data_IF_625651545668
#
_entry.id   IF_625651545668
#
_cell.length_a   1.000
_cell.length_b   1.000
_cell.length_c   1.000
_cell.angle_alpha   90.00
_cell.angle_beta   90.00
_cell.angle_gamma   90.00
#
_symmetry.space_group_name_H-M   'P 1'
#
loop_
_entity.id
_entity.type
_entity.pdbx_description
1 polymer ?
#
# COMPACT_ATOMS: atom_id res chain seq x y z
N UNK A 1 -21.75 -28.27 -76.62
CA UNK A 1 -21.30 -28.41 -74.98
C UNK A 1 -21.12 -29.74 -75.00
N UNK A 2 -20.28 -29.98 -74.58
CA UNK A 2 -20.08 -31.12 -73.96
C UNK A 2 -20.82 -32.07 -73.01
N UNK A 3 -21.54 -33.50 -72.96
CA UNK A 3 -22.08 -34.20 -72.12
C UNK A 3 -20.93 -35.40 -70.99
N UNK A 4 -20.84 -35.46 -69.80
CA UNK A 4 -20.44 -36.67 -69.17
C UNK A 4 -20.66 -37.98 -70.33
N UNK A 5 -21.82 -38.21 -71.08
CA UNK A 5 -22.00 -39.34 -71.90
C UNK A 5 -21.59 -39.71 -72.80
N UNK A 6 -20.72 -41.15 -72.68
CA UNK A 6 -19.82 -41.79 -73.40
C UNK A 6 -20.51 -42.80 -74.38
N UNK A 7 -20.12 -43.26 -75.76
CA UNK A 7 -20.03 -44.48 -76.08
C UNK A 7 -19.57 -45.46 -75.61
N UNK A 8 -19.83 -46.38 -74.61
CA UNK A 8 -18.83 -47.66 -74.34
C UNK A 8 -17.82 -48.38 -75.65
N UNK A 9 -18.42 -49.25 -76.60
CA UNK A 9 -18.03 -49.91 -77.81
C UNK A 9 -18.52 -49.17 -78.91
N UNK A 10 -17.54 -49.31 -79.74
CA UNK A 10 -17.56 -49.00 -81.13
C UNK A 10 -18.69 -49.57 -81.89
N UNK A 11 -19.42 -49.47 -82.54
CA UNK A 11 -20.71 -49.86 -83.34
C UNK A 11 -22.14 -50.07 -82.29
N UNK A 12 -21.83 -50.24 -81.68
CA UNK A 12 -23.08 -50.55 -80.36
C UNK A 12 -24.04 -49.05 -79.99
N UNK A 13 -24.88 -48.95 -79.88
CA UNK A 13 -25.93 -48.06 -79.19
C UNK A 13 -26.05 -47.93 -77.92
N UNK A 14 -24.81 -47.92 -77.05
CA UNK A 14 -24.57 -48.41 -75.98
C UNK A 14 -23.75 -47.07 -75.21
N UNK A 15 -24.35 -46.64 -74.31
CA UNK A 15 -23.94 -45.25 -73.47
C UNK A 15 -23.80 -45.28 -71.80
N UNK A 16 -23.21 -44.65 -71.51
CA UNK A 16 -22.68 -44.77 -69.95
C UNK A 16 -22.28 -42.98 -69.93
N UNK A 17 -23.02 -42.51 -68.59
CA UNK A 17 -22.69 -41.38 -67.62
C UNK A 17 -20.79 -41.42 -67.48
N UNK A 18 -20.02 -40.59 -67.53
CA UNK A 18 -18.89 -40.64 -66.82
C UNK A 18 -18.98 -40.73 -65.27
N UNK A 19 -20.50 -40.44 -64.42
CA UNK A 19 -19.81 -40.39 -62.86
C UNK A 19 -21.02 -41.99 -62.79
N UNK A 20 -20.80 -43.08 -63.81
CA UNK A 20 -21.46 -44.32 -63.64
C UNK A 20 -22.50 -44.64 -63.64
N UNK A 21 -23.35 -43.35 -63.61
CA UNK A 21 -24.65 -43.76 -63.69
C UNK A 21 -25.02 -44.40 -64.56
N UNK A 22 -26.77 -45.02 -64.51
CA UNK A 22 -27.01 -45.52 -65.34
C UNK A 22 -28.13 -44.60 -66.73
N UNK A 23 -27.50 -44.96 -67.95
CA UNK A 23 -28.36 -44.62 -68.71
C UNK A 23 -29.89 -44.85 -68.84
N UNK A 24 -31.12 -43.99 -68.20
CA UNK A 24 -32.65 -44.02 -68.33
C UNK A 24 -33.26 -43.13 -69.02
N UNK A 25 -32.23 -42.21 -69.75
CA UNK A 25 -32.89 -41.13 -70.67
C UNK A 25 -32.34 -40.93 -71.85
N UNK A 26 -32.59 -40.73 -72.47
CA UNK A 26 -31.92 -40.65 -73.70
C UNK A 26 -33.02 -39.11 -75.03
N UNK A 27 -32.08 -38.21 -75.13
CA UNK A 27 -32.83 -36.69 -75.98
C UNK A 27 -31.93 -36.58 -77.62
N UNK A 28 -32.19 -37.82 -78.36
CA UNK A 28 -30.87 -37.80 -79.36
C UNK A 28 -31.75 -37.23 -80.53
N UNK A 29 -30.61 -35.99 -81.40
CA UNK A 29 -31.59 -35.16 -82.54
C UNK A 29 -31.80 -36.44 -82.88
N UNK A 30 -32.81 -36.39 -84.43
CA UNK A 30 -32.64 -36.90 -85.57
C UNK A 30 -31.88 -37.58 -86.26
N UNK A 31 -31.77 -38.68 -86.46
CA UNK A 31 -30.72 -39.63 -87.38
C UNK A 31 -29.44 -40.06 -86.26
N UNK A 32 -29.85 -40.22 -85.08
CA UNK A 32 -28.73 -40.10 -83.87
C UNK A 32 -29.04 -40.99 -82.82
N UNK A 33 -28.14 -41.93 -81.86
CA UNK A 33 -26.88 -41.80 -82.50
C UNK A 33 -26.29 -42.56 -83.99
N UNK A 34 -25.02 -41.86 -83.87
CA UNK A 34 -24.48 -42.45 -85.23
C UNK A 34 -23.51 -43.14 -84.95
N UNK A 35 -22.36 -42.92 -85.17
CA UNK A 35 -21.21 -43.97 -84.71
C UNK A 35 -20.13 -43.60 -84.36
N UNK A 36 -20.28 -42.61 -83.57
CA UNK A 36 -18.81 -41.21 -82.77
C UNK A 36 -18.81 -41.54 -81.24
N UNK A 37 -17.77 -41.30 -80.48
CA UNK A 37 -17.76 -41.40 -79.04
C UNK A 37 -18.73 -40.79 -77.54
N UNK A 38 -17.67 -39.87 -78.31
CA UNK A 38 -17.90 -38.55 -77.45
C UNK A 38 -19.87 -37.58 -77.70
N UNK A 39 -20.41 -37.14 -76.33
CA UNK A 39 -21.56 -36.41 -76.92
C UNK A 39 -21.94 -35.36 -76.50
N UNK A 40 -22.48 -34.35 -77.51
CA UNK A 40 -22.78 -33.07 -77.18
C UNK A 40 -24.01 -32.75 -77.30
N UNK A 41 -24.91 -31.74 -76.38
CA UNK A 41 -25.69 -30.73 -77.16
C UNK A 41 -25.58 -29.62 -77.80
N UNK A 42 -26.49 -28.91 -78.38
CA UNK A 42 -26.45 -27.70 -78.59
C UNK A 42 -26.90 -26.23 -77.87
N UNK A 43 -26.74 -25.53 -77.29
CA UNK A 43 -27.71 -24.57 -76.43
C UNK A 43 -28.72 -24.12 -77.08
N UNK A 44 -29.44 -24.37 -78.38
CA UNK A 44 -30.08 -23.81 -79.06
C UNK A 44 -31.55 -24.56 -78.28
N UNK A 45 -32.74 -24.06 -79.08
CA UNK A 45 -34.13 -24.46 -78.04
C UNK A 45 -34.42 -25.88 -78.04
N UNK A 46 -33.84 -26.85 -78.80
CA UNK A 46 -33.90 -28.16 -78.51
C UNK A 46 -33.41 -28.65 -77.44
N UNK A 47 -32.03 -28.63 -77.68
CA UNK A 47 -31.08 -29.26 -76.66
C UNK A 47 -31.13 -31.01 -76.59
N UNK A 48 -30.82 -31.01 -78.02
CA UNK A 48 -31.01 -32.22 -78.64
C UNK A 48 -29.28 -32.94 -78.33
N UNK A 49 -29.47 -34.06 -78.65
CA UNK A 49 -27.90 -34.80 -78.07
C UNK A 49 -27.55 -35.49 -79.84
N UNK A 50 -26.11 -34.78 -79.92
CA UNK A 50 -25.33 -35.25 -81.14
C UNK A 50 -24.57 -36.07 -80.44
N UNK A 51 -23.65 -37.44 -81.10
CA UNK A 51 -22.34 -38.21 -81.04
C UNK A 51 -21.44 -37.35 -82.06
N UNK A 52 -20.62 -37.02 -81.69
CA UNK A 52 -19.04 -36.36 -82.49
C UNK A 52 -17.75 -37.46 -81.80
N UNK A 53 -16.99 -37.29 -82.80
CA UNK A 53 -15.40 -37.36 -82.30
C UNK A 53 -14.97 -36.51 -81.51
N UNK A 54 -14.73 -37.15 -80.70
CA UNK A 54 -13.98 -36.83 -79.51
C UNK A 54 -13.04 -35.63 -79.11
N UNK A 55 -12.18 -35.72 -80.53
CA UNK A 55 -10.97 -34.50 -80.76
C UNK A 55 -11.64 -33.60 -81.24
N UNK A 56 -13.36 -33.37 -81.87
CA UNK A 56 -13.93 -31.99 -81.95
C UNK A 56 -13.47 -30.77 -80.96
N UNK A 57 -13.92 -29.52 -81.53
CA UNK A 57 -13.20 -28.42 -80.66
C UNK A 57 -14.34 -27.60 -80.27
N UNK A 58 -15.15 -28.64 -79.11
CA UNK A 58 -16.23 -27.63 -78.64
C UNK A 58 -15.82 -27.08 -77.69
N UNK A 59 -15.58 -25.81 -77.35
CA UNK A 59 -15.42 -24.93 -76.18
C UNK A 59 -16.00 -24.66 -74.44
N UNK A 60 -16.74 -25.43 -74.19
CA UNK A 60 -17.76 -25.53 -73.09
C UNK A 60 -18.20 -27.18 -72.91
N UNK A 61 -17.79 -27.45 -71.75
CA UNK A 61 -18.27 -28.77 -71.30
C UNK A 61 -19.27 -28.56 -69.57
N UNK A 62 -20.05 -29.10 -70.11
CA UNK A 62 -21.43 -29.22 -68.45
C UNK A 62 -20.88 -30.04 -67.23
N UNK A 63 -20.90 -30.07 -66.25
CA UNK A 63 -20.35 -30.78 -65.09
C UNK A 63 -21.80 -30.92 -64.13
N UNK A 64 -21.35 -31.80 -63.58
CA UNK A 64 -23.10 -31.99 -62.75
C UNK A 64 -21.78 -32.51 -61.12
N UNK A 65 -22.07 -31.72 -60.40
CA UNK A 65 -21.69 -32.07 -58.79
C UNK A 65 -23.00 -32.72 -57.99
N UNK A 66 -23.05 -33.95 -57.40
CA UNK A 66 -23.68 -34.24 -56.14
C UNK A 66 -23.69 -33.38 -55.34
N UNK A 67 -24.58 -32.92 -54.87
CA UNK A 67 -24.47 -31.82 -53.37
C UNK A 67 -25.00 -32.80 -51.99
N UNK A 68 -24.32 -33.01 -50.94
CA UNK A 68 -24.43 -33.48 -50.03
C UNK A 68 -25.86 -33.80 -49.52
N UNK A 69 -26.29 -34.96 -49.16
CA UNK A 69 -27.80 -35.22 -48.68
C UNK A 69 -27.74 -34.25 -47.15
N UNK A 70 -29.03 -33.26 -47.09
CA UNK A 70 -29.31 -32.53 -45.87
C UNK A 70 -29.22 -33.35 -44.53
N UNK A 71 -29.43 -35.03 -44.44
CA UNK A 71 -28.61 -35.80 -43.50
C UNK A 71 -27.22 -35.89 -42.98
N UNK A 72 -26.47 -35.17 -44.16
CA UNK A 72 -24.98 -35.57 -44.04
C UNK A 72 -24.59 -33.96 -43.42
N UNK A 73 -25.60 -33.02 -43.76
CA UNK A 73 -25.00 -31.66 -42.86
C UNK A 73 -25.54 -31.75 -41.51
N UNK A 74 -26.64 -32.17 -41.23
CA UNK A 74 -27.57 -31.94 -40.20
C UNK A 74 -26.73 -33.31 -39.02
N UNK A 75 -26.18 -34.01 -39.29
CA UNK A 75 -24.85 -34.87 -38.92
C UNK A 75 -23.70 -33.97 -37.96
N UNK A 76 -23.08 -33.40 -38.87
CA UNK A 76 -21.88 -32.50 -39.04
C UNK A 76 -22.02 -31.05 -38.15
N UNK A 77 -23.36 -30.56 -37.94
CA UNK A 77 -23.42 -29.60 -37.44
C UNK A 77 -24.08 -29.90 -35.63
N UNK A 78 -24.60 -31.20 -36.00
CA UNK A 78 -25.13 -31.77 -34.34
C UNK A 78 -23.88 -31.58 -33.62
N UNK A 79 -22.47 -32.24 -34.25
CA UNK A 79 -21.45 -33.01 -33.65
C UNK A 79 -20.85 -31.68 -32.77
N UNK A 80 -20.67 -30.30 -34.20
CA UNK A 80 -19.71 -29.25 -34.18
C UNK A 80 -20.68 -28.42 -33.11
N UNK A 81 -21.90 -28.72 -32.72
CA UNK A 81 -23.23 -27.97 -31.47
C UNK A 81 -22.36 -29.25 -29.76
N UNK A 82 -22.44 -30.04 -30.02
CA UNK A 82 -22.22 -30.71 -29.13
C UNK A 82 -20.64 -30.76 -28.42
N UNK A 83 -19.69 -30.38 -29.14
CA UNK A 83 -18.20 -30.31 -29.11
C UNK A 83 -18.08 -29.01 -28.85
N UNK A 84 -19.04 -27.62 -28.78
CA UNK A 84 -19.01 -26.40 -28.89
C UNK A 84 -19.59 -26.57 -27.21
N UNK A 85 -20.69 -27.35 -26.61
CA UNK A 85 -21.23 -27.27 -25.70
C UNK A 85 -19.64 -27.69 -24.57
N UNK A 86 -19.59 -28.64 -24.88
CA UNK A 86 -18.60 -29.62 -24.20
C UNK A 86 -17.23 -28.30 -24.09
N UNK A 87 -16.71 -27.36 -24.47
CA UNK A 87 -15.95 -26.40 -24.44
C UNK A 87 -16.22 -25.10 -23.70
N UNK A 88 -17.87 -25.17 -23.71
CA UNK A 88 -18.41 -24.19 -23.16
C UNK A 88 -18.66 -25.04 -21.18
N UNK A 89 -18.43 -26.20 -21.08
CA UNK A 89 -18.61 -26.85 -19.53
C UNK A 89 -17.55 -26.46 -19.55
N UNK A 90 -16.39 -26.85 -20.21
CA UNK A 90 -14.82 -26.49 -19.78
C UNK A 90 -14.20 -25.54 -18.79
N UNK A 91 -15.04 -24.51 -19.96
CA UNK A 91 -14.87 -22.86 -19.80
C UNK A 91 -15.35 -22.66 -18.28
N UNK A 92 -16.75 -22.91 -18.19
CA UNK A 92 -17.25 -23.00 -16.76
C UNK A 92 -16.56 -23.70 -15.30
N UNK A 93 -16.03 -24.83 -16.06
CA UNK A 93 -15.80 -25.42 -14.72
C UNK A 93 -14.40 -24.87 -14.41
N UNK A 94 -13.43 -24.02 -15.10
CA UNK A 94 -12.14 -23.77 -15.05
C UNK A 94 -12.08 -22.12 -14.38
N UNK A 95 -13.59 -21.72 -15.06
CA UNK A 95 -13.80 -20.45 -14.11
C UNK A 95 -14.33 -20.53 -12.69
N UNK A 96 -14.85 -21.72 -12.23
CA UNK A 96 -15.51 -21.94 -10.94
C UNK A 96 -14.43 -22.80 -10.00
N UNK A 97 -12.69 -23.28 -10.45
CA UNK A 97 -12.13 -23.63 -9.93
C UNK A 97 -11.06 -22.10 -9.50
N UNK A 98 -11.70 -21.23 -10.80
CA UNK A 98 -10.54 -19.95 -10.75
C UNK A 98 -11.05 -19.01 -9.43
N UNK A 99 -12.41 -18.90 -9.42
CA UNK A 99 -13.03 -18.39 -7.93
C UNK A 99 -13.06 -19.23 -7.01
N UNK A 100 -12.80 -20.55 -6.64
CA UNK A 100 -12.40 -21.36 -5.47
C UNK A 100 -11.13 -20.89 -4.79
N UNK A 101 -10.38 -21.06 -6.07
CA UNK A 101 -9.06 -20.84 -5.32
C UNK A 101 -8.53 -19.08 -5.11
N UNK A 102 -9.51 -17.92 -5.61
CA UNK A 102 -9.55 -16.82 -5.24
C UNK A 102 -9.98 -16.75 -4.05
N UNK A 103 -11.32 -17.13 -3.33
CA UNK A 103 -11.38 -17.17 -2.39
C UNK A 103 -10.85 -18.06 -1.40
N UNK A 104 -9.93 -18.98 -1.26
CA UNK A 104 -9.08 -19.54 -0.60
C UNK A 104 -7.78 -18.49 -0.37
N UNK A 105 -7.30 -17.91 -1.16
CA UNK A 105 -6.01 -16.64 -1.56
C UNK A 105 -6.75 -15.76 -0.20
N UNK A 106 -7.97 -15.04 -0.35
CA UNK A 106 -8.38 -14.13 0.17
C UNK A 106 -8.95 -13.97 1.74
N UNK A 107 -9.10 -15.74 2.00
CA UNK A 107 -8.88 -16.14 3.30
C UNK A 107 -7.78 -16.11 3.87
N UNK A 108 -6.72 -16.87 3.59
CA UNK A 108 -4.87 -16.75 3.34
C UNK A 108 -4.20 -15.52 4.04
N UNK A 109 -4.86 -14.26 3.04
CA UNK A 109 -4.25 -13.12 3.28
C UNK A 109 -5.01 -12.28 4.14
N UNK A 110 -6.33 -13.10 4.24
CA UNK A 110 -7.28 -12.03 5.89
C UNK A 110 -6.57 -13.12 6.98
N UNK A 111 -6.09 -14.36 7.26
CA UNK A 111 -5.11 -14.54 8.41
C UNK A 111 -3.77 -14.07 8.75
N UNK A 112 -2.90 -13.69 7.53
CA UNK A 112 -1.94 -13.23 7.78
C UNK A 112 -1.63 -11.61 8.24
N UNK A 113 -2.59 -11.09 7.48
CA UNK A 113 -3.53 -9.46 7.96
C UNK A 113 -3.71 -9.77 9.49
N UNK A 114 -4.52 -10.63 10.03
CA UNK A 114 -4.80 -10.38 11.29
C UNK A 114 -3.93 -11.25 12.40
N UNK A 115 -2.67 -11.86 12.01
CA UNK A 115 -1.72 -12.44 12.62
C UNK A 115 -0.56 -10.81 13.16
N UNK A 116 -0.36 -9.91 11.96
CA UNK A 116 0.21 -9.01 11.29
C UNK A 116 -0.40 -7.93 12.79
N UNK A 117 -1.42 -7.57 12.71
CA UNK A 117 -1.90 -6.44 13.55
C UNK A 117 -2.38 -6.99 15.11
N UNK A 118 -2.52 -8.42 15.25
CA UNK A 118 -2.12 -9.19 16.74
C UNK A 118 -0.69 -8.12 17.11
N UNK A 119 0.16 -8.93 16.07
CA UNK A 119 1.39 -8.60 16.73
C UNK A 119 2.19 -7.35 16.88
N UNK A 120 1.25 -6.26 15.81
CA UNK A 120 1.40 -4.74 16.49
C UNK A 120 1.02 -4.40 17.25
N UNK A 121 -0.26 -4.82 17.75
CA UNK A 121 -0.92 -4.24 18.99
C UNK A 121 -0.45 -4.77 20.37
N UNK A 122 0.01 -6.15 20.39
CA UNK A 122 1.15 -6.14 21.34
C UNK A 122 2.33 -5.85 21.88
N UNK A 123 2.65 -5.67 20.21
CA UNK A 123 4.28 -4.45 20.54
C UNK A 123 4.04 -3.06 21.16
N UNK A 124 2.34 -2.51 20.62
CA UNK A 124 2.30 -1.05 21.36
C UNK A 124 1.96 -0.98 22.64
N UNK A 125 0.73 -2.01 23.06
CA UNK A 125 1.17 -2.25 24.15
C UNK A 125 1.93 -2.54 25.17
N UNK A 126 3.12 -2.92 24.73
CA UNK A 126 4.12 -3.12 25.74
C UNK A 126 5.04 -2.04 26.06
N UNK A 127 4.79 -1.62 24.73
CA UNK A 127 5.72 -0.42 24.59
C UNK A 127 5.33 1.04 25.10
N UNK A 128 3.27 0.93 24.99
CA UNK A 128 2.88 1.45 25.88
C UNK A 128 3.04 2.19 27.82
N UNK A 129 2.99 0.75 28.03
CA UNK A 129 3.29 0.27 29.56
C UNK A 129 4.80 0.67 29.50
N UNK A 130 6.04 0.38 29.20
CA UNK A 130 7.75 0.82 29.03
C UNK A 130 7.30 2.77 29.19
N UNK A 131 6.71 2.89 28.39
CA UNK A 131 6.49 4.25 28.52
C UNK A 131 5.91 5.05 29.83
N UNK A 132 4.74 4.71 30.04
CA UNK A 132 4.67 4.83 31.38
C UNK A 132 4.84 4.71 32.60
N UNK A 133 5.56 3.26 32.66
CA UNK A 133 6.54 3.06 33.81
C UNK A 133 7.99 4.45 33.78
N UNK A 134 8.10 4.73 32.66
CA UNK A 134 9.50 5.62 32.81
C UNK A 134 9.08 6.86 32.90
N UNK A 135 7.60 7.36 32.67
CA UNK A 135 6.90 8.75 32.89
C UNK A 135 6.57 9.03 34.41
N UNK A 136 6.42 7.72 34.87
CA UNK A 136 5.71 7.57 36.53
C UNK A 136 7.02 7.79 37.46
N UNK A 137 8.79 7.31 36.88
CA UNK A 137 9.88 7.34 37.64
C UNK A 137 10.57 8.51 37.48
N UNK A 138 10.08 9.46 36.05
CA UNK A 138 10.29 11.12 35.70
C UNK A 138 9.50 11.43 36.77
N UNK A 139 8.70 11.44 36.64
CA UNK A 139 7.27 12.39 37.74
C UNK A 139 7.64 12.29 38.96
N UNK A 140 8.23 11.05 40.14
CA UNK A 140 8.56 10.37 40.94
C UNK A 140 10.52 11.90 41.39
N UNK A 141 11.12 11.34 40.48
CA UNK A 141 12.28 12.22 40.46
C UNK A 141 11.77 13.83 40.19
N UNK A 142 11.21 14.41 39.40
CA UNK A 142 10.88 15.98 39.71
C UNK A 142 10.20 16.28 40.90
N UNK A 143 9.21 14.93 41.42
CA UNK A 143 8.79 15.98 43.02
C UNK A 143 10.01 15.54 44.07
N UNK A 144 10.94 14.58 43.98
CA UNK A 144 11.70 15.23 44.68
C UNK A 144 12.75 16.16 44.55
N UNK A 145 13.07 16.50 43.57
CA UNK A 145 13.83 17.77 43.24
C UNK A 145 13.16 18.68 43.81
N UNK A 146 11.66 19.02 43.36
CA UNK A 146 11.15 20.03 44.04
C UNK A 146 11.20 20.30 45.61
N UNK A 147 10.91 18.99 46.39
CA UNK A 147 10.77 18.80 47.91
C UNK A 147 12.34 19.37 48.30
N UNK A 148 13.54 18.61 47.84
CA UNK A 148 14.96 19.26 47.96
C UNK A 148 15.03 20.80 48.03
N UNK A 149 14.75 21.32 46.79
CA UNK A 149 15.04 22.91 46.30
C UNK A 149 13.80 23.66 46.92
N UNK A 150 12.42 23.36 47.92
CA UNK A 150 12.08 24.02 48.78
C UNK A 150 13.24 23.69 50.21
N UNK A 151 13.17 22.65 50.79
CA UNK A 151 14.16 22.52 51.63
C UNK A 151 15.41 23.66 51.92
N UNK A 152 15.91 23.59 50.84
CA UNK A 152 17.24 24.50 50.40
C UNK A 152 16.58 25.72 50.54
N UNK A 153 15.70 26.20 49.68
CA UNK A 153 14.95 27.66 50.00
C UNK A 153 15.17 28.19 51.54
N UNK A 154 14.52 27.51 52.41
CA UNK A 154 13.84 27.38 53.77
C UNK A 154 15.05 27.38 54.44
N UNK A 155 16.26 26.91 54.63
CA UNK A 155 17.56 27.07 54.65
C UNK A 155 18.23 28.08 54.09
N UNK A 156 18.04 28.64 53.34
CA UNK A 156 18.73 30.03 52.72
C UNK A 156 17.79 31.04 53.56
N UNK A 157 16.61 30.91 53.21
CA UNK A 157 15.80 32.27 54.47
C UNK A 157 16.53 32.25 56.02
N UNK A 158 16.53 30.42 56.55
CA UNK A 158 17.11 30.71 58.04
C UNK A 158 18.25 31.33 58.62
N UNK A 159 19.19 31.12 57.27
CA UNK A 159 20.82 31.20 57.09
C UNK A 159 20.70 33.27 57.14
N UNK A 160 19.50 33.62 56.47
CA UNK A 160 19.73 34.91 56.04
C UNK A 160 19.46 36.17 57.28
N UNK A 161 17.82 35.66 57.85
CA UNK A 161 17.65 35.50 59.63
C UNK A 161 19.03 35.38 60.21
N UNK A 162 19.56 34.95 60.52
CA UNK A 162 20.88 34.30 61.25
C UNK A 162 21.32 35.72 61.28
N UNK A 163 22.26 35.97 59.43
CA UNK A 163 23.41 37.08 59.23
C UNK A 163 22.60 38.42 59.57
N UNK A 164 21.25 38.63 59.54
CA UNK A 164 21.28 39.95 59.78
C UNK A 164 20.72 39.75 60.94
N UNK A 165 20.09 39.62 62.49
CA UNK A 165 20.67 39.19 63.45
C UNK A 165 21.60 39.43 64.40
N UNK A 166 22.55 38.83 63.53
CA UNK A 166 24.11 38.91 63.99
C UNK A 166 24.91 40.06 63.68
N UNK A 167 24.21 40.83 62.35
CA UNK A 167 24.74 42.10 62.29
C UNK A 167 24.34 43.04 62.93
N UNK A 168 22.75 43.15 63.64
CA UNK A 168 21.89 44.32 64.38
C UNK A 168 22.93 44.11 65.70
N UNK A 169 22.87 42.57 66.22
CA UNK A 169 23.24 42.34 67.45
C UNK A 169 24.77 43.27 67.65
N UNK A 170 25.88 42.78 66.77
CA UNK A 170 26.95 43.85 66.44
C UNK A 170 27.13 45.10 66.66
N UNK A 171 26.29 46.01 65.95
CA UNK A 171 26.16 47.43 65.62
C UNK A 171 26.12 47.91 66.62
N UNK A 172 24.36 47.07 67.47
CA UNK A 172 23.98 47.49 69.33
C UNK A 172 25.56 47.23 70.22
N UNK A 173 26.12 46.33 70.34
CA UNK A 173 27.16 46.32 71.13
C UNK A 173 28.42 47.28 70.54
N UNK A 174 28.56 47.66 69.44
CA UNK A 174 29.78 48.55 69.30
C UNK A 174 29.19 50.17 69.87
N UNK A 175 28.02 50.20 69.14
CA UNK A 175 27.23 51.62 70.00
C UNK A 175 27.23 51.72 71.73
N UNK A 176 26.74 50.76 71.98
CA UNK A 176 27.09 50.20 74.22
C UNK A 176 28.76 50.59 74.01
N UNK A 177 29.41 49.83 73.51
CA UNK A 177 31.23 50.07 74.05
C UNK A 177 31.66 51.32 73.04
N UNK A 178 31.49 52.19 72.44
CA UNK A 178 31.69 53.54 71.99
C UNK A 178 30.92 54.68 73.28
N UNK A 179 29.53 54.25 73.67
CA UNK A 179 29.12 55.17 74.71
C UNK A 179 29.97 54.86 76.40
N UNK A 180 30.62 53.50 76.56
CA UNK A 180 31.25 53.59 77.63
C UNK A 180 32.57 54.58 77.37
N UNK A 181 33.04 53.93 76.42
CA UNK A 181 34.81 54.86 75.86
C UNK A 181 33.98 56.73 75.99
N UNK A 182 32.96 56.90 75.70
CA UNK A 182 32.79 59.03 75.92
C UNK A 182 32.48 58.63 77.65
N UNK A 183 32.41 57.81 78.34
CA UNK A 183 31.96 58.54 79.56
C UNK A 183 33.29 58.17 80.29
N UNK A 184 34.49 57.42 79.98
CA UNK A 184 35.61 56.82 80.69
C UNK A 184 36.69 58.41 80.36
N UNK A 185 36.03 58.97 79.12
CA UNK A 185 36.98 60.06 78.53
C UNK A 185 36.19 61.42 79.48
N UNK A 186 35.23 61.28 79.42
CA UNK A 186 34.51 62.24 80.65
C UNK A 186 35.15 62.23 81.96
N UNK A 187 34.89 60.73 82.48
CA UNK A 187 35.73 60.65 83.37
C UNK A 187 37.48 60.84 83.73
N UNK A 188 37.84 60.56 82.59
CA UNK A 188 39.33 61.27 82.88
C UNK A 188 39.77 62.83 82.67
N UNK A 189 38.69 63.17 82.15
CA UNK A 189 38.55 65.00 81.80
C UNK A 189 38.86 65.36 83.21
N UNK A 190 37.64 64.71 83.58
CA UNK A 190 37.32 65.48 84.95
C UNK A 190 38.09 65.37 85.88
N UNK A 191 39.00 63.85 86.16
CA UNK A 191 40.46 64.11 86.97
C UNK A 191 41.01 64.62 86.47
N UNK A 192 41.66 64.99 85.75
CA UNK A 192 42.37 65.80 84.80
C UNK A 192 41.97 67.45 85.65
N UNK A 193 41.18 67.70 85.66
CA UNK A 193 40.88 69.33 85.80
C UNK A 193 40.55 68.94 87.61
N UNK A 194 40.25 67.80 88.26
CA UNK A 194 40.53 68.36 89.98
C UNK A 194 41.58 67.27 89.33
N UNK A 195 42.86 67.53 89.12
CA UNK A 195 43.97 67.22 89.53
C UNK A 195 44.97 68.96 89.44
N UNK A 196 44.65 69.30 88.33
CA UNK A 196 45.17 70.48 87.94
C UNK A 196 44.47 71.96 88.95
N UNK A 197 43.48 71.90 89.72
CA UNK A 197 42.48 72.44 90.66
C UNK A 197 43.31 72.38 92.15
N UNK A 198 43.64 71.18 92.26
CA UNK A 198 44.66 70.69 93.46
C UNK A 198 45.84 71.52 93.78
N UNK A 199 46.73 71.07 92.21
CA UNK A 199 48.03 71.72 91.86
C UNK A 199 48.12 72.81 92.48
N UNK A 200 46.83 73.64 91.90
CA UNK A 200 46.73 75.05 92.07
C UNK A 200 46.57 75.64 93.71
N UNK A 201 46.09 75.19 94.37
CA UNK A 201 45.49 75.01 95.61
C UNK A 201 46.60 74.89 96.92
N UNK A 202 47.78 73.81 96.06
CA UNK A 202 49.07 73.57 96.58
C UNK A 202 49.76 74.83 96.58
N UNK A 203 50.25 75.24 95.56
CA UNK A 203 50.65 76.21 95.22
C UNK A 203 49.99 77.41 95.73
N UNK A 204 48.94 77.59 96.28
CA UNK A 204 48.31 78.89 97.22
C UNK A 204 48.52 78.45 98.42
N UNK A 205 48.56 77.49 99.02
CA UNK A 205 48.83 76.94 100.29
C UNK A 205 50.52 77.32 100.53
N UNK A 206 51.03 77.16 99.49
CA UNK A 206 52.42 77.02 99.74
C UNK A 206 52.88 78.24 99.67
N UNK A 207 52.50 79.91 99.11
CA UNK A 207 52.84 81.01 99.04
C UNK A 207 52.12 81.92 100.31
N UNK A 208 51.18 80.91 100.76
CA UNK A 208 50.50 81.63 101.88
C UNK A 208 51.48 81.28 103.59
N UNK A 209 52.04 80.19 103.12
CA UNK A 209 53.11 79.48 104.16
C UNK A 209 54.69 80.74 104.23
N UNK A 210 54.86 81.27 102.85
CA UNK A 210 55.83 81.80 102.99
C UNK A 210 56.38 83.53 103.14
N UNK A 211 54.97 83.80 103.24
CA UNK A 211 54.57 84.63 103.16
C UNK A 211 53.72 85.97 105.19
N UNK A 212 53.92 84.59 105.95
CA UNK A 212 53.76 84.73 107.35
C UNK A 212 54.81 84.81 108.27
#
# INVERSE_FOLDING_TARGET
>A
MWLGLLRVDTGLNKFEWSNGNKVDFENWSKGRPAAAKCVIFFTNNTKKWFDVNCNENYGAKFCQIELPELSEIIDVLQSNVTDLNGKIDELFSASNRSEMFMKSLKSELRTELDKSEMKFTSANSSLNIQINNVLNKLTSVEKNFKAEIEVTKNDKNEVNDIIEKHSNYSEINFLDFTEKLKDIEKWITSVAIQSQSNEIELMKSFNNSVTS
#
